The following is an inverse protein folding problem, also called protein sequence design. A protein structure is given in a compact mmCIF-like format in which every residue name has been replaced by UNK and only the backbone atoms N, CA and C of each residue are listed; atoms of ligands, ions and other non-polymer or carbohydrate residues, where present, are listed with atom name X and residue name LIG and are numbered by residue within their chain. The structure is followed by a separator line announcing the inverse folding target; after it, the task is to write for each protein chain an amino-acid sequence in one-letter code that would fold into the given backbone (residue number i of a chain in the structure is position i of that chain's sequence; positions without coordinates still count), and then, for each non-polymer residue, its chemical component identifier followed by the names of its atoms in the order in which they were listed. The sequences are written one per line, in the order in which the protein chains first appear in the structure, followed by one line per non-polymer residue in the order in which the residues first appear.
data_IF_256962379303
#
_entry.id   IF_256962379303
#
_cell.length_a   1.000
_cell.length_b   1.000
_cell.length_c   1.000
_cell.angle_alpha   90.00
_cell.angle_beta   90.00
_cell.angle_gamma   90.00
#
_symmetry.space_group_name_H-M   'P 1'
#
loop_
_entity.id
_entity.type
_entity.pdbx_description
1 polymer ?
#
# COMPACT_ATOMS: atom_id res chain seq x y z
N UNK A 1 -4.82 -15.05 -7.18
CA UNK A 1 -4.11 -13.92 -5.88
C UNK A 1 -3.31 -13.00 -6.73
N UNK A 2 -2.78 -12.54 -6.91
CA UNK A 2 -1.71 -11.53 -7.20
C UNK A 2 -0.57 -11.53 -6.50
N UNK A 3 -0.77 -11.10 -4.93
CA UNK A 3 0.65 -11.43 -4.14
C UNK A 3 0.46 -12.14 -3.56
N UNK A 4 1.64 -13.28 -3.12
CA UNK A 4 1.61 -13.95 -2.10
C UNK A 4 2.26 -13.93 -1.12
N UNK A 5 1.39 -13.71 0.01
CA UNK A 5 1.54 -13.35 1.45
C UNK A 5 2.83 -14.03 1.62
N UNK A 6 3.32 -14.99 2.27
CA UNK A 6 4.36 -15.96 2.44
C UNK A 6 5.62 -15.21 2.13
N UNK A 7 5.69 -14.30 0.99
CA UNK A 7 7.02 -13.64 0.29
C UNK A 7 6.75 -12.28 1.02
N UNK A 8 5.95 -11.84 1.76
CA UNK A 8 6.58 -10.76 1.99
C UNK A 8 7.20 -10.13 2.88
N UNK A 9 8.14 -9.72 2.69
CA UNK A 9 9.22 -8.78 3.66
C UNK A 9 8.62 -9.05 5.35
N UNK A 10 9.55 -9.22 5.84
CA UNK A 10 9.17 -8.74 7.52
C UNK A 10 9.93 -8.04 8.08
N UNK A 11 9.53 -7.06 9.10
CA UNK A 11 9.78 -6.34 9.86
C UNK A 11 9.81 -6.11 11.18
N UNK A 12 10.70 -5.54 11.84
CA UNK A 12 11.31 -5.90 13.29
C UNK A 12 9.75 -5.49 14.38
N UNK A 13 8.61 -5.25 13.69
CA UNK A 13 7.90 -4.79 14.57
C UNK A 13 6.52 -5.22 14.19
N UNK A 14 5.96 -6.41 14.64
CA UNK A 14 4.89 -7.23 14.37
C UNK A 14 3.79 -6.89 13.87
N UNK A 15 3.44 -5.81 14.59
CA UNK A 15 1.94 -4.79 14.65
C UNK A 15 2.03 -4.43 12.58
N UNK A 16 2.68 -3.72 12.16
CA UNK A 16 3.18 -3.61 11.42
C UNK A 16 2.90 -4.97 9.82
N UNK A 17 4.08 -6.09 10.34
CA UNK A 17 3.90 -6.79 9.46
C UNK A 17 2.37 -7.52 9.81
N UNK A 18 1.30 -7.68 10.21
CA UNK A 18 -0.08 -7.85 10.86
C UNK A 18 -0.76 -6.66 9.48
N UNK A 19 -0.60 -5.56 9.50
CA UNK A 19 -1.28 -4.22 8.62
C UNK A 19 -1.16 -4.61 7.55
N UNK A 20 0.41 -4.76 7.01
CA UNK A 20 1.47 -5.55 5.36
C UNK A 20 0.57 -6.92 4.85
N UNK A 21 0.19 -7.52 5.89
CA UNK A 21 -1.06 -8.86 5.52
C UNK A 21 -2.24 -8.36 5.07
N UNK A 22 -2.44 -7.37 6.09
CA UNK A 22 -4.00 -6.72 5.93
C UNK A 22 -4.42 -6.65 4.55
N UNK A 23 -3.08 -5.43 4.11
CA UNK A 23 -2.94 -4.52 2.68
C UNK A 23 -3.38 -5.89 1.32
N UNK A 24 -2.14 -6.73 1.71
CA UNK A 24 -2.05 -7.91 0.40
C UNK A 24 -3.30 -8.35 0.44
N UNK A 25 -4.09 -9.12 1.65
CA UNK A 25 -5.19 -9.25 1.70
C UNK A 25 -6.80 -8.77 0.65
N UNK A 26 -6.45 -7.35 0.96
CA UNK A 26 -7.53 -6.35 0.27
C UNK A 26 -7.15 -6.10 -1.10
N UNK A 27 -5.54 -6.26 -1.51
CA UNK A 27 -5.01 -6.05 -2.65
C UNK A 27 -5.81 -7.12 -3.71
N UNK A 28 -5.37 -8.00 -2.80
CA UNK A 28 -5.72 -9.52 -3.77
C UNK A 28 -6.68 -9.57 -4.08
N UNK A 29 -8.03 -9.31 -3.13
CA UNK A 29 -9.66 -9.05 -3.18
C UNK A 29 -9.94 -8.42 -4.33
N UNK A 30 -9.51 -6.89 -4.57
CA UNK A 30 -9.82 -6.15 -5.70
C UNK A 30 -9.11 -6.40 -6.99
N UNK A 31 -8.33 -7.01 -6.69
CA UNK A 31 -7.72 -8.11 -7.93
C UNK A 31 -8.54 -8.93 -8.28
N UNK A 32 -8.88 -9.56 -7.52
CA UNK A 32 -10.26 -10.60 -8.38
C UNK A 32 -11.03 -10.04 -8.66
N UNK A 33 -11.75 -8.65 -8.41
CA UNK A 33 -12.87 -8.16 -8.54
C UNK A 33 -12.66 -6.83 -10.07
N UNK A 34 -11.14 -6.75 -10.60
CA UNK A 34 -10.82 -5.91 -11.44
C UNK A 34 -10.97 -7.23 -12.91
N UNK A 35 -10.08 -8.36 -12.25
CA UNK A 35 -10.61 -9.39 -13.01
C UNK A 35 -12.10 -10.08 -13.38
N UNK A 36 -13.04 -9.99 -12.76
CA UNK A 36 -14.37 -10.08 -12.54
C UNK A 36 -15.18 -9.53 -13.51
N UNK A 37 -14.34 -8.16 -13.68
CA UNK A 37 -14.92 -6.87 -14.49
C UNK A 37 -14.92 -6.70 -15.90
N UNK A 38 -13.50 -7.24 -15.80
CA UNK A 38 -12.92 -7.18 -17.38
C UNK A 38 -13.45 -8.48 -18.17
N UNK A 39 -13.99 -9.67 -17.35
CA UNK A 39 -14.96 -10.64 -18.13
C UNK A 39 -16.36 -10.76 -18.31
N UNK A 40 -16.91 -9.41 -17.16
CA UNK A 40 -18.11 -9.16 -17.50
C UNK A 40 -18.45 -7.61 -16.99
N UNK A 41 -18.23 -6.72 -18.03
CA UNK A 41 -18.27 -5.17 -17.44
C UNK A 41 -19.98 -5.01 -17.41
N UNK A 42 -19.99 -4.43 -16.22
CA UNK A 42 -21.43 -4.43 -15.51
C UNK A 42 -21.64 -3.24 -14.66
N UNK A 43 -22.71 -2.42 -14.18
CA UNK A 43 -22.36 -1.64 -13.37
C UNK A 43 -22.31 -2.22 -11.69
N UNK A 44 -22.71 -3.53 -11.41
CA UNK A 44 -22.56 -3.90 -10.35
C UNK A 44 -20.98 -4.58 -10.08
N UNK A 45 -20.23 -4.58 -10.66
CA UNK A 45 -19.04 -5.18 -10.99
C UNK A 45 -17.93 -3.84 -10.62
N UNK A 46 -18.54 -2.84 -11.43
CA UNK A 46 -17.94 -1.45 -10.98
C UNK A 46 -18.24 -1.10 -10.06
N UNK A 47 -18.97 -1.35 -9.14
CA UNK A 47 -19.60 -0.97 -7.89
C UNK A 47 -18.44 -1.35 -6.55
N UNK A 48 -18.59 -2.66 -7.01
CA UNK A 48 -17.95 -3.38 -6.46
C UNK A 48 -16.54 -2.85 -6.56
N UNK A 49 -15.86 -2.70 -7.21
CA UNK A 49 -14.38 -1.85 -7.71
C UNK A 49 -14.48 -0.97 -6.84
N UNK A 50 -15.03 -0.07 -7.09
CA UNK A 50 -15.08 1.57 -6.43
C UNK A 50 -15.18 1.51 -5.07
N UNK A 51 -15.96 0.65 -4.83
CA UNK A 51 -16.38 0.33 -2.63
C UNK A 51 -14.73 -0.58 -2.35
N UNK A 52 -14.40 -1.47 -2.82
CA UNK A 52 -13.33 -1.92 -2.71
C UNK A 52 -12.26 -1.45 -2.83
N UNK A 53 -11.67 -0.58 -3.77
CA UNK A 53 -10.55 0.74 -3.95
C UNK A 53 -10.36 1.15 -2.60
N UNK A 54 -11.92 2.14 -2.55
CA UNK A 54 -12.08 3.09 -1.21
C UNK A 54 -11.25 2.89 -0.18
N UNK A 55 -11.71 1.01 0.12
CA UNK A 55 -11.64 0.79 1.63
C UNK A 55 -9.90 0.24 1.47
N UNK A 56 -9.59 -0.15 0.20
CA UNK A 56 -7.76 -0.17 -0.01
C UNK A 56 -7.07 1.00 0.23
N UNK A 57 -7.53 2.23 -0.05
CA UNK A 57 -6.92 3.75 -0.01
C UNK A 57 -7.28 3.82 1.56
N UNK A 58 -8.38 3.93 1.92
CA UNK A 58 -8.49 4.40 3.29
C UNK A 58 -7.82 3.23 4.07
N UNK A 59 -7.65 2.06 4.45
CA UNK A 59 -6.29 1.19 4.72
C UNK A 59 -5.14 1.69 4.88
N UNK A 60 -4.69 1.94 4.03
CA UNK A 60 -3.42 2.91 3.30
C UNK A 60 -3.13 4.02 4.11
N UNK A 61 -3.94 4.67 3.86
CA UNK A 61 -4.21 5.98 5.10
C UNK A 61 -3.91 5.54 6.65
N UNK A 62 -4.70 4.72 6.58
CA UNK A 62 -4.88 4.42 7.88
C UNK A 62 -3.20 3.96 8.53
N UNK A 63 -2.82 2.93 7.58
CA UNK A 63 -1.35 2.42 7.86
C UNK A 63 -0.42 3.82 8.05
N UNK A 64 -0.47 4.08 6.93
CA UNK A 64 0.85 5.65 6.74
C UNK A 64 0.23 6.42 7.68
N UNK A 65 -0.75 6.70 8.39
CA UNK A 65 -0.57 7.66 9.71
C UNK A 65 -0.22 7.10 10.94
N UNK A 66 -0.17 5.63 11.07
CA UNK A 66 -0.11 5.09 12.16
C UNK A 66 1.72 4.95 12.59
N UNK A 67 2.42 5.08 10.76
CA UNK A 67 3.92 4.89 10.98
C UNK A 67 3.99 6.55 11.29
N UNK A 68 3.70 7.00 10.60
CA UNK A 68 3.72 8.75 10.50
C UNK A 68 3.70 9.66 11.71
N UNK A 69 3.13 8.84 12.75
CA UNK A 69 2.76 9.46 13.98
C UNK A 69 3.62 8.65 14.98
N UNK A 70 4.12 7.63 14.92
CA UNK A 70 5.09 6.88 15.68
C UNK A 70 6.72 8.17 15.36
N UNK A 71 6.59 7.56 14.17
CA UNK A 71 8.11 8.01 13.45
C UNK A 71 8.67 9.35 14.17
N UNK A 72 7.14 10.24 14.16
CA UNK A 72 7.58 11.89 14.55
C UNK A 72 7.63 11.70 16.41
N UNK A 73 6.83 10.75 16.94
CA UNK A 73 6.95 10.85 18.67
C UNK A 73 8.13 10.35 18.82
N UNK A 74 8.98 9.41 18.28
CA UNK A 74 10.42 9.20 18.53
C UNK A 74 11.06 9.73 17.43
N UNK A 75 11.02 10.95 16.99
CA UNK A 75 12.17 11.53 16.37
C UNK A 75 12.58 11.18 15.64
N UNK A 76 12.02 9.94 14.39
CA UNK A 76 12.93 9.38 13.51
C UNK A 76 13.57 10.47 12.48
N UNK A 77 14.70 10.30 12.64
CA UNK A 77 16.06 11.25 11.66
C UNK A 77 14.66 11.40 10.24
N UNK A 78 14.88 10.69 9.71
CA UNK A 78 14.03 10.14 8.10
C UNK A 78 13.25 10.13 7.84
N UNK A 79 12.14 11.25 9.08
CA UNK A 79 10.57 10.93 9.21
C UNK A 79 10.43 12.06 7.34
N UNK A 80 11.10 12.89 7.47
CA UNK A 80 10.29 14.06 6.01
C UNK A 80 10.84 12.90 4.61
N UNK A 81 11.61 11.89 4.70
CA UNK A 81 11.92 11.17 3.44
C UNK A 81 10.95 10.28 3.41
N UNK A 82 10.60 9.44 4.45
CA UNK A 82 9.46 8.31 4.32
C UNK A 82 8.57 8.84 4.16
N UNK A 83 7.64 10.11 4.73
CA UNK A 83 6.39 10.81 4.79
C UNK A 83 6.49 10.95 2.97
N UNK A 84 7.14 11.79 2.73
CA UNK A 84 7.48 11.95 1.23
C UNK A 84 7.12 10.51 -0.01
N UNK A 85 7.47 9.74 0.44
CA UNK A 85 7.41 8.57 -0.47
C UNK A 85 5.59 8.09 -0.24
N UNK A 86 5.43 8.31 1.24
CA UNK A 86 3.75 7.99 1.67
C UNK A 86 3.34 8.94 0.56
N UNK A 87 3.51 10.41 0.57
CA UNK A 87 2.61 11.25 -0.17
C UNK A 87 2.37 10.82 -1.27
N UNK A 88 3.51 10.30 -2.19
CA UNK A 88 3.54 10.20 -3.57
C UNK A 88 2.50 8.64 -4.04
N UNK A 89 2.84 7.86 -3.21
CA UNK A 89 1.70 6.72 -3.30
C UNK A 89 0.18 7.09 -3.30
N UNK A 90 0.03 7.71 -2.04
CA UNK A 90 -0.94 8.53 -2.06
C UNK A 90 -1.62 9.28 -3.01
N UNK A 91 -0.76 10.14 -3.50
CA UNK A 91 -1.47 10.64 -4.51
C UNK A 91 -1.47 9.52 -5.81
N UNK A 92 -0.98 8.86 -6.05
CA UNK A 92 -0.86 7.95 -7.47
C UNK A 92 -1.91 6.86 -7.34
N UNK A 93 -2.63 6.50 -6.04
CA UNK A 93 -3.29 5.33 -6.27
C UNK A 93 -4.96 6.50 -6.02
N UNK A 94 -4.51 8.09 -5.65
CA UNK A 94 -6.01 9.13 -5.77
C UNK A 94 -5.73 9.15 -7.50
N UNK A 95 -4.87 9.40 -8.23
CA UNK A 95 -5.12 9.78 -9.56
C UNK A 95 -5.43 8.51 -10.07
N UNK A 96 -5.17 7.30 -9.98
CA UNK A 96 -5.42 6.11 -10.85
C UNK A 96 -6.91 5.84 -10.44
N UNK A 97 -7.22 6.05 -9.20
CA UNK A 97 -9.20 5.82 -9.08
C UNK A 97 -9.67 7.19 -9.69
N UNK A 98 -9.22 8.39 -9.59
CA UNK A 98 -10.41 9.51 -10.80
C UNK A 98 -10.38 9.02 -12.23
N UNK A 99 -9.13 8.52 -12.64
CA UNK A 99 -9.39 8.01 -14.21
C UNK A 99 -9.77 6.85 -14.14
N UNK A 100 -9.81 5.96 -13.55
CA UNK A 100 -10.92 4.74 -13.25
C UNK A 100 -12.08 5.35 -12.95
N UNK A 101 -12.33 6.60 -12.40
CA UNK A 101 -14.14 6.21 -12.36
C UNK A 101 -14.52 7.13 -13.29
N UNK A 102 -13.68 8.08 -14.24
CA UNK A 102 -13.84 8.67 -15.30
C UNK A 102 -14.02 8.01 -16.70
N UNK A 103 -13.31 6.98 -16.47
CA UNK A 103 -13.26 6.28 -18.26
C UNK A 103 -13.71 5.06 -17.81
N UNK A 104 -13.77 4.33 -16.72
CA UNK A 104 -13.94 2.67 -16.38
C UNK A 104 -12.93 1.64 -17.14
N UNK A 105 -11.72 2.92 -17.82
CA UNK A 105 -10.87 1.80 -18.22
C UNK A 105 -10.32 0.72 -17.42
N UNK A 106 -10.58 -0.37 -17.52
CA UNK A 106 -9.61 -1.40 -16.63
C UNK A 106 -8.51 -1.73 -16.55
N UNK A 107 -7.94 -1.21 -18.16
CA UNK A 107 -6.50 -2.04 -18.61
C UNK A 107 -5.17 -0.88 -17.58
N UNK A 108 -5.77 0.26 -17.37
CA UNK A 108 -5.30 1.30 -16.46
C UNK A 108 -5.10 0.66 -14.77
N UNK A 109 -6.19 -0.07 -14.30
CA UNK A 109 -5.98 -0.70 -13.10
C UNK A 109 -5.14 -1.72 -13.31
N UNK A 110 -4.96 -3.00 -13.99
CA UNK A 110 -4.74 -4.30 -14.88
C UNK A 110 -3.44 -3.58 -14.63
N UNK A 111 -2.68 -2.55 -15.01
CA UNK A 111 -1.36 -2.36 -15.56
C UNK A 111 -0.45 -1.92 -13.92
N UNK A 112 -1.51 -1.17 -13.47
CA UNK A 112 -0.85 -0.62 -12.16
C UNK A 112 -0.79 -1.47 -11.42
N UNK A 113 -1.59 -2.40 -11.18
CA UNK A 113 -1.42 -4.02 -9.67
C UNK A 113 -0.60 -4.57 -10.20
N UNK A 114 -0.52 -4.99 -11.89
CA UNK A 114 0.65 -6.24 -12.37
C UNK A 114 1.70 -5.51 -11.92
N UNK A 115 1.90 -4.51 -12.44
CA UNK A 115 3.58 -4.01 -12.94
C UNK A 115 4.14 -3.07 -11.66
N UNK A 116 3.49 -1.89 -11.04
CA UNK A 116 3.48 -1.12 -10.37
C UNK A 116 3.72 -1.40 -8.82
N UNK A 117 2.68 -1.90 -8.27
CA UNK A 117 2.03 -2.17 -6.82
C UNK A 117 2.95 -3.08 -6.33
N UNK A 118 2.92 -4.44 -6.75
CA UNK A 118 4.32 -5.32 -6.20
C UNK A 118 5.47 -5.05 -5.88
N UNK A 119 5.62 -4.33 -7.19
CA UNK A 119 7.02 -3.96 -6.81
C UNK A 119 7.41 -2.80 -5.89
N UNK A 120 6.35 -1.74 -5.95
CA UNK A 120 6.53 -0.78 -5.17
C UNK A 120 6.81 -1.12 -3.36
N UNK A 121 5.28 -1.97 -3.22
CA UNK A 121 5.35 -2.35 -1.61
C UNK A 121 6.33 -3.55 -1.60
N UNK A 122 6.57 -4.22 -2.34
CA UNK A 122 8.23 -5.02 -1.71
C UNK A 122 9.31 -4.53 -1.60
N UNK A 123 9.77 -3.25 -2.50
CA UNK A 123 10.43 -2.21 -2.04
C UNK A 123 10.32 -1.29 -1.27
N UNK A 124 9.56 -0.77 -1.02
CA UNK A 124 8.68 -0.14 0.41
C UNK A 124 9.58 -0.86 1.80
N UNK A 125 8.74 -1.77 2.04
CA UNK A 125 8.88 -2.60 3.13
C UNK A 125 10.33 -2.97 3.34
N UNK A 126 10.74 -3.51 2.47
CA UNK A 126 12.56 -4.06 2.48
C UNK A 126 13.67 -3.00 2.95
N UNK A 127 12.83 -1.18 2.50
CA UNK A 127 13.84 -0.34 2.83
C UNK A 127 13.76 0.18 4.02
N UNK A 128 12.24 1.21 3.22
CA UNK A 128 11.80 1.95 4.74
C UNK A 128 11.36 1.57 5.65
N UNK A 129 10.22 0.99 5.91
CA UNK A 129 10.04 -0.02 6.49
C UNK A 129 10.67 -0.71 7.86
N UNK A 130 11.40 -1.36 6.97
CA UNK A 130 12.73 -2.05 7.96
C UNK A 130 13.57 -1.36 8.35
N UNK A 131 13.70 -0.26 7.79
CA UNK A 131 14.49 0.53 8.94
C UNK A 131 13.66 1.79 10.05
N UNK A 132 12.34 1.98 9.66
CA UNK A 132 11.54 2.78 10.42
C UNK A 132 11.12 1.64 11.51
N UNK A 133 11.03 0.30 11.48
CA UNK A 133 10.69 -1.14 12.29
C UNK A 133 11.58 -0.85 13.28
N UNK A 134 13.10 -1.00 12.57
CA UNK A 134 14.48 -1.46 13.80
C UNK A 134 14.55 0.26 14.34
N UNK A 135 14.24 1.30 14.11
CA UNK A 135 14.08 2.30 14.95
C UNK A 135 12.95 2.62 15.89
N UNK A 136 11.89 1.92 15.63
CA UNK A 136 11.30 2.09 16.77
C UNK A 136 11.27 1.03 17.74
N UNK A 137 11.60 -0.45 17.68
CA UNK A 137 12.57 -1.50 18.58
C UNK A 137 13.54 -1.18 19.34
N UNK A 138 14.51 -0.20 18.83
CA UNK A 138 15.97 0.06 19.39
C UNK A 138 16.31 1.51 19.64
N UNK A 139 15.46 2.89 18.96
CA UNK A 139 15.54 3.81 18.95
C UNK A 139 17.06 4.44 18.33
N UNK A 140 17.95 3.01 17.93
CA UNK A 140 19.11 3.40 17.39
C UNK A 140 18.81 3.80 15.65
N UNK A 141 19.34 4.75 15.07
CA UNK A 141 19.61 5.23 13.49
C UNK A 141 20.45 4.66 13.25
N UNK A 142 20.23 3.62 12.14
CA UNK A 142 21.27 3.13 11.07
C UNK A 142 22.37 3.46 10.56
N UNK A 143 21.82 5.50 10.55
CA UNK A 143 23.06 6.38 10.48
C UNK A 143 23.93 7.22 11.73
N UNK A 144 23.36 6.48 12.53
CA UNK A 144 24.77 7.11 13.92
C UNK A 144 25.68 6.04 13.65
N UNK A 145 26.76 6.85 13.01
CA UNK A 145 28.05 6.27 13.14
C UNK A 145 28.94 7.49 13.47
#
# INVERSE_FOLDING_TARGET
MLIDKDNLPMVAVDLMNEIHVEDVDIINELFELILNYEREPNQANQELIDQKYQAWYDHTVAHFRFEEMEMQELAFPAYPFHKSEHDKALAMMYELFEQWQQSRDITLLKHYFIEVLPTWLTQHIQTMDTVTAMFFKTGLSPCSV
#
